data_IF_684170414520
#
_entry.id   IF_684170414520
#
_cell.length_a   1.000
_cell.length_b   1.000
_cell.length_c   1.000
_cell.angle_alpha   90.00
_cell.angle_beta   90.00
_cell.angle_gamma   90.00
#
_symmetry.space_group_name_H-M   'P 1'
#
loop_
_entity.id
_entity.type
_entity.pdbx_description
1 polymer ?
#
# COMPACT_ATOMS: atom_id res chain seq x y z
N UNK A 1 -0.73 30.03 -12.57
CA UNK A 1 0.84 29.99 -11.70
C UNK A 1 -0.09 29.24 -10.76
N UNK A 2 0.45 27.77 -10.25
CA UNK A 2 -0.22 26.83 -9.31
C UNK A 2 0.05 28.23 -7.63
N UNK A 3 -1.15 28.58 -6.89
CA UNK A 3 -0.85 28.80 -5.65
C UNK A 3 -0.45 27.77 -5.01
N UNK A 4 0.14 28.14 -3.36
CA UNK A 4 0.89 27.62 -2.43
C UNK A 4 -0.60 25.67 -2.41
N UNK A 5 -1.46 26.43 -1.81
CA UNK A 5 -2.11 24.83 -1.66
C UNK A 5 -2.29 24.09 -2.89
N UNK A 6 -2.53 24.43 -3.92
CA UNK A 6 -1.94 23.52 -5.18
C UNK A 6 -1.51 23.01 -5.12
N UNK A 7 -0.13 23.61 -5.07
CA UNK A 7 1.40 23.17 -5.05
C UNK A 7 1.62 21.97 -4.29
N UNK A 8 1.15 22.61 -3.03
CA UNK A 8 1.30 21.34 -1.65
C UNK A 8 0.32 20.03 -1.45
N UNK A 9 -0.60 20.02 -2.42
CA UNK A 9 -1.26 19.30 -2.45
C UNK A 9 -0.96 18.22 -3.74
N UNK A 10 -0.44 18.69 -4.79
CA UNK A 10 0.14 17.85 -6.25
C UNK A 10 1.63 17.37 -5.62
N UNK A 11 2.33 18.39 -4.56
CA UNK A 11 3.33 17.55 -3.92
C UNK A 11 2.84 15.78 -3.27
N UNK A 12 1.91 16.23 -2.39
CA UNK A 12 1.49 14.90 -1.44
C UNK A 12 1.17 13.82 -2.69
N UNK A 13 0.40 14.00 -3.22
CA UNK A 13 -0.57 13.50 -4.35
C UNK A 13 0.65 12.57 -5.29
N UNK A 14 1.26 13.84 -5.68
CA UNK A 14 2.28 13.08 -6.94
C UNK A 14 3.67 12.17 -6.26
N UNK A 15 3.93 12.54 -5.00
CA UNK A 15 4.90 12.05 -4.10
C UNK A 15 4.11 10.72 -3.82
N UNK A 16 3.25 10.57 -3.52
CA UNK A 16 2.89 9.25 -2.50
C UNK A 16 2.61 7.85 -3.45
N UNK A 17 2.05 8.83 -5.33
CA UNK A 17 2.07 8.15 -6.29
C UNK A 17 3.70 7.23 -6.70
N UNK A 18 4.63 8.05 -6.91
CA UNK A 18 5.89 7.61 -6.68
C UNK A 18 6.39 6.18 -5.61
N UNK A 19 6.19 6.50 -4.36
CA UNK A 19 6.46 6.40 -3.41
C UNK A 19 5.58 4.89 -3.57
N UNK A 20 4.48 4.82 -3.72
CA UNK A 20 3.70 3.80 -3.56
C UNK A 20 4.53 2.43 -4.95
N UNK A 21 4.94 3.23 -6.15
CA UNK A 21 4.69 2.64 -7.28
C UNK A 21 6.68 1.73 -7.35
N UNK A 22 7.48 2.28 -6.49
CA UNK A 22 8.53 2.16 -6.52
C UNK A 22 8.45 0.57 -5.59
N UNK A 23 8.22 0.56 -4.40
CA UNK A 23 8.41 -1.06 -3.95
C UNK A 23 7.56 -2.35 -5.19
N UNK A 24 6.45 -1.55 -5.76
CA UNK A 24 5.98 -2.68 -6.17
C UNK A 24 6.64 -3.02 -8.02
N UNK A 25 7.68 -1.89 -8.01
CA UNK A 25 8.67 -2.27 -8.88
C UNK A 25 9.79 -3.15 -8.58
N UNK A 26 10.34 -3.21 -6.79
CA UNK A 26 10.96 -4.18 -6.86
C UNK A 26 11.04 -5.15 -6.77
N UNK A 27 9.97 -5.37 -6.24
CA UNK A 27 8.96 -7.35 -6.25
C UNK A 27 9.00 -7.47 -7.49
N UNK A 28 8.59 -6.60 -8.68
CA UNK A 28 8.52 -6.99 -9.45
C UNK A 28 9.90 -7.46 -10.27
N UNK A 29 11.15 -6.98 -9.80
CA UNK A 29 12.35 -6.96 -10.44
C UNK A 29 12.75 -8.27 -9.80
N UNK A 30 12.28 -8.89 -8.42
CA UNK A 30 12.43 -9.82 -7.55
C UNK A 30 12.13 -11.01 -8.23
N UNK A 31 10.55 -10.79 -8.90
CA UNK A 31 10.17 -12.01 -9.47
C UNK A 31 10.76 -12.97 -10.25
N UNK A 32 10.74 -14.16 -9.87
CA UNK A 32 11.63 -15.25 -11.05
C UNK A 32 10.48 -16.10 -12.05
N UNK A 33 9.23 -15.53 -11.74
CA UNK A 33 8.21 -15.86 -12.91
C UNK A 33 8.29 -14.61 -13.75
N UNK A 34 9.12 -13.90 -14.42
CA UNK A 34 8.80 -13.46 -15.69
C UNK A 34 7.41 -12.33 -15.24
N UNK A 35 7.16 -11.86 -14.47
CA UNK A 35 5.93 -10.88 -13.76
C UNK A 35 6.00 -9.81 -15.01
N UNK A 36 4.70 -9.59 -15.55
CA UNK A 36 5.19 -9.21 -16.90
C UNK A 36 5.62 -7.77 -17.49
N UNK A 37 6.50 -8.29 -18.43
CA UNK A 37 7.71 -6.66 -18.59
C UNK A 37 6.47 -5.75 -18.87
N UNK A 38 5.73 -5.52 -19.40
CA UNK A 38 4.88 -4.77 -19.83
C UNK A 38 4.09 -4.21 -18.44
N UNK A 39 4.21 -4.54 -17.36
CA UNK A 39 3.78 -4.07 -16.08
C UNK A 39 4.97 -3.53 -15.69
N UNK A 40 6.17 -3.73 -15.81
CA UNK A 40 7.93 -3.19 -15.18
C UNK A 40 7.68 -1.63 -15.76
N UNK A 41 7.87 -2.20 -17.11
CA UNK A 41 7.76 -0.41 -18.35
C UNK A 41 6.49 0.66 -18.01
N UNK A 42 5.32 -0.46 -17.64
CA UNK A 42 4.37 1.02 -17.50
C UNK A 42 4.87 1.44 -15.76
N UNK A 43 5.25 0.95 -15.06
CA UNK A 43 5.03 1.76 -13.73
C UNK A 43 6.66 2.36 -13.62
N UNK A 44 7.95 1.84 -14.51
CA UNK A 44 8.87 3.00 -14.93
C UNK A 44 8.57 4.08 -15.14
N UNK A 45 7.46 3.99 -16.78
CA UNK A 45 6.99 5.20 -17.07
C UNK A 45 5.69 5.91 -16.65
N UNK A 46 5.42 5.42 -15.70
CA UNK A 46 4.33 6.22 -14.58
C UNK A 46 5.28 7.02 -13.78
N UNK A 47 6.61 6.53 -13.36
CA UNK A 47 7.34 7.10 -12.40
C UNK A 47 8.13 8.07 -13.50
N UNK A 48 8.80 8.00 -14.50
CA UNK A 48 9.44 8.83 -14.89
C UNK A 48 8.17 9.87 -15.64
N UNK A 49 7.25 9.97 -15.93
CA UNK A 49 6.17 10.47 -16.21
C UNK A 49 5.98 12.15 -15.06
N UNK A 50 5.74 10.95 -14.06
CA UNK A 50 5.19 11.76 -12.85
C UNK A 50 6.13 12.89 -12.48
N UNK A 51 7.21 12.47 -12.27
CA UNK A 51 8.78 13.08 -12.08
C UNK A 51 8.88 14.39 -13.34
N UNK A 52 8.92 14.03 -14.27
CA UNK A 52 9.11 14.94 -15.36
C UNK A 52 7.81 15.89 -15.24
N UNK A 53 6.48 15.36 -14.81
CA UNK A 53 5.34 16.14 -14.96
C UNK A 53 5.75 17.57 -13.60
N UNK A 54 6.06 16.67 -12.27
CA UNK A 54 6.57 17.55 -11.16
C UNK A 54 7.73 18.88 -11.57
N UNK A 55 8.47 18.54 -12.39
CA UNK A 55 9.70 19.45 -12.58
C UNK A 55 8.91 20.68 -13.51
N UNK A 56 8.29 19.94 -14.60
CA UNK A 56 7.77 20.91 -15.45
C UNK A 56 6.70 21.97 -14.69
N UNK A 57 6.42 21.17 -13.33
CA UNK A 57 5.45 22.17 -12.41
C UNK A 57 6.29 23.01 -11.31
N UNK A 58 7.41 23.30 -11.44
CA UNK A 58 8.55 23.59 -10.14
C UNK A 58 7.75 22.81 -9.06
N UNK A 59 7.75 21.44 -8.63
CA UNK A 59 7.17 20.90 -7.88
C UNK A 59 8.26 19.46 -7.05
N UNK A 60 8.40 19.96 -5.67
CA UNK A 60 10.14 19.74 -5.29
C UNK A 60 9.03 17.92 -4.80
N UNK A 61 9.54 16.90 -5.65
CA UNK A 61 8.81 15.73 -5.20
C UNK A 61 10.32 15.16 -3.86
N UNK A 62 11.20 15.39 -4.29
CA UNK A 62 12.06 14.97 -2.95
C UNK A 62 11.90 15.55 -1.52
N UNK A 63 10.11 16.14 -0.77
CA UNK A 63 9.88 16.14 -0.04
C UNK A 63 10.12 15.18 0.98
N UNK A 64 9.61 15.79 2.34
CA UNK A 64 9.74 14.34 3.12
C UNK A 64 8.96 13.27 2.61
N UNK A 65 9.28 11.98 1.83
CA UNK A 65 9.06 10.83 1.96
C UNK A 65 8.25 10.72 3.47
N UNK A 66 6.94 10.03 3.62
CA UNK A 66 6.32 9.65 4.58
C UNK A 66 7.48 8.89 5.70
N UNK A 67 7.48 9.58 6.70
CA UNK A 67 8.36 8.61 7.29
C UNK A 67 7.97 7.52 7.54
N UNK A 68 8.90 6.50 8.15
CA UNK A 68 8.45 4.95 8.14
C UNK A 68 7.04 4.61 8.67
N UNK A 69 6.92 5.25 9.52
CA UNK A 69 5.57 5.27 10.58
C UNK A 69 4.70 5.33 9.54
N UNK A 70 4.46 6.58 8.98
CA UNK A 70 3.70 6.76 8.22
C UNK A 70 3.24 5.51 7.24
N UNK A 71 3.88 4.99 6.45
CA UNK A 71 3.95 4.35 5.30
C UNK A 71 3.62 2.74 6.31
N UNK A 72 4.03 2.43 7.44
CA UNK A 72 3.33 1.50 8.00
C UNK A 72 2.14 1.25 8.60
N UNK A 73 2.15 2.83 9.07
CA UNK A 73 0.35 3.08 8.88
C UNK A 73 -0.54 3.22 8.14
N UNK A 74 -0.54 3.52 7.19
CA UNK A 74 -1.27 3.13 5.80
C UNK A 74 -1.38 1.96 5.41
N UNK A 75 -0.26 0.87 5.64
CA UNK A 75 0.16 -0.48 4.94
C UNK A 75 -0.48 -1.14 6.01
N UNK A 76 -0.69 -1.32 7.20
CA UNK A 76 -1.22 -1.63 8.55
C UNK A 76 -2.83 -1.79 8.01
N UNK A 77 -3.05 -0.56 8.36
CA UNK A 77 -4.55 -0.26 8.05
C UNK A 77 -4.91 -0.73 6.63
N UNK A 78 -4.44 -0.47 5.60
CA UNK A 78 -4.60 -1.52 4.32
C UNK A 78 -5.02 -2.70 4.47
N UNK A 79 -3.74 -3.87 5.10
CA UNK A 79 -4.24 -4.89 5.36
C UNK A 79 -4.97 -5.61 6.37
N UNK A 80 -5.50 -4.71 7.54
CA UNK A 80 -6.49 -5.04 8.64
C UNK A 80 -7.86 -5.21 7.90
N UNK A 81 -8.13 -4.45 7.06
CA UNK A 81 -9.63 -5.18 6.80
C UNK A 81 -9.30 -6.01 5.85
N UNK A 82 -8.88 -6.36 5.04
CA UNK A 82 -8.59 -7.79 4.27
C UNK A 82 -8.46 -9.17 5.22
N UNK A 83 -7.09 -9.11 5.74
CA UNK A 83 -7.39 -10.13 7.35
C UNK A 83 -8.64 -10.37 7.89
N UNK A 84 -9.58 -8.89 8.32
CA UNK A 84 -10.87 -9.35 8.62
C UNK A 84 -12.20 -10.07 7.77
N UNK A 85 -11.45 -9.60 6.80
CA UNK A 85 -12.49 -10.21 5.41
C UNK A 85 -12.46 -11.65 5.25
N UNK A 86 -11.48 -12.11 6.29
CA UNK A 86 -10.98 -13.98 5.98
C UNK A 86 -11.92 -14.63 7.18
N UNK A 87 -12.24 -13.55 8.18
CA UNK A 87 -13.14 -14.39 9.35
C UNK A 87 -13.98 -15.54 8.84
N UNK A 88 -14.45 -16.72 9.52
CA UNK A 88 -15.20 -18.00 9.12
C UNK A 88 -17.04 -16.82 8.49
N UNK A 89 -17.29 -15.60 9.37
CA UNK A 89 -18.41 -14.79 9.32
C UNK A 89 -18.83 -14.53 7.91
N UNK A 90 -17.83 -14.03 7.13
CA UNK A 90 -17.17 -13.20 6.55
C UNK A 90 -17.09 -13.50 4.62
N UNK A 91 -16.52 -14.87 4.89
CA UNK A 91 -16.29 -16.05 4.13
C UNK A 91 -17.89 -16.54 3.31
N UNK A 92 -19.26 -16.10 3.76
CA UNK A 92 -20.23 -16.31 2.99
C UNK A 92 -20.62 -16.10 1.83
N UNK A 93 -20.11 -16.87 0.79
CA UNK A 93 -19.88 -16.53 -0.38
C UNK A 93 -19.14 -17.90 -1.70
N UNK A 94 -18.51 -18.14 -0.84
CA UNK A 94 -17.70 -19.61 -1.44
C UNK A 94 -18.21 -20.55 -0.63
N UNK A 95 -18.97 -21.29 -0.05
CA UNK A 95 -19.91 -21.83 0.75
C UNK A 95 -20.11 -21.88 1.80
N UNK A 96 -20.67 -22.75 2.67
CA UNK A 96 -20.91 -22.60 3.94
C UNK A 96 -19.07 -23.32 4.85
N UNK A 97 -18.53 -22.60 5.29
CA UNK A 97 -17.79 -22.97 6.00
C UNK A 97 -17.56 -23.95 7.06
N UNK A 98 -16.64 -25.07 6.80
CA UNK A 98 -16.93 -26.15 8.05
C UNK A 98 -16.77 -25.38 9.62
N UNK A 99 -18.18 -26.07 10.72
CA UNK A 99 -17.61 -25.53 12.22
C UNK A 99 -16.28 -25.60 12.64
N UNK A 100 -15.72 -26.70 12.54
CA UNK A 100 -14.53 -27.46 12.93
C UNK A 100 -13.05 -26.14 12.14
N UNK A 101 -13.14 -25.80 10.89
CA UNK A 101 -12.41 -25.41 9.85
C UNK A 101 -12.40 -23.49 10.73
N UNK A 102 -13.99 -23.26 11.10
CA UNK A 102 -13.84 -21.96 11.35
C UNK A 102 -13.19 -21.92 12.89
N UNK A 103 -13.75 -22.33 13.44
CA UNK A 103 -13.23 -22.50 15.13
C UNK A 103 -11.94 -22.40 15.17
N UNK A 104 -10.73 -23.30 13.94
CA UNK A 104 -9.69 -23.21 13.70
C UNK A 104 -8.98 -22.18 12.71
N UNK A 105 -9.65 -21.43 12.15
CA UNK A 105 -9.62 -20.19 11.08
C UNK A 105 -9.92 -18.84 11.84
N UNK A 106 -10.63 -18.80 12.72
CA UNK A 106 -11.09 -17.66 13.97
C UNK A 106 -10.14 -17.15 14.38
N UNK A 107 -8.71 -17.98 14.95
CA UNK A 107 -7.99 -17.36 16.18
C UNK A 107 -6.47 -16.86 15.53
N UNK A 108 -6.77 -17.67 14.40
CA UNK A 108 -5.25 -17.52 13.45
C UNK A 108 -5.13 -15.94 13.11
N UNK A 109 -6.87 -15.36 12.49
CA UNK A 109 -7.10 -13.78 11.74
C UNK A 109 -6.95 -13.27 12.98
N UNK A 110 -7.72 -13.55 14.35
CA UNK A 110 -7.39 -12.55 15.49
C UNK A 110 -5.86 -12.12 15.40
N UNK A 111 -4.93 -13.60 15.62
CA UNK A 111 -3.95 -13.21 15.96
C UNK A 111 -3.34 -12.02 14.95
N UNK A 112 -3.50 -12.31 13.57
CA UNK A 112 -2.91 -11.54 12.76
C UNK A 112 -3.30 -9.69 12.97
N UNK A 113 -4.50 -10.14 12.47
CA UNK A 113 -4.83 -8.91 13.03
C UNK A 113 -4.23 -8.18 14.73
N UNK A 114 -4.14 -8.88 15.52
CA UNK A 114 -3.26 -7.77 17.08
C UNK A 114 -1.96 -7.81 16.88
N UNK A 115 -1.35 -8.27 15.69
CA UNK A 115 0.13 -7.81 15.21
C UNK A 115 -0.50 -6.82 14.24
N UNK A 116 -1.39 -6.43 13.21
CA UNK A 116 -1.31 -5.33 12.16
C UNK A 116 -1.52 -3.86 13.64
N UNK A 117 -2.56 -4.50 14.37
CA UNK A 117 -2.85 -3.66 15.33
C UNK A 117 -1.93 -2.59 16.11
N UNK A 118 -0.79 -3.76 16.36
CA UNK A 118 1.00 -3.27 17.09
C UNK A 118 1.55 -2.59 16.44
N UNK A 119 1.62 -3.11 14.79
CA UNK A 119 1.92 -1.72 13.91
C UNK A 119 1.90 -0.74 13.55
N UNK A 120 0.52 -0.57 13.72
CA UNK A 120 -0.57 1.06 13.86
C UNK A 120 0.17 1.70 14.89
N UNK A 121 0.02 1.01 16.40
CA UNK A 121 0.47 1.62 17.41
C UNK A 121 1.91 2.66 17.70
N UNK A 122 2.92 0.96 17.37
CA UNK A 122 4.39 1.75 17.05
C UNK A 122 4.71 2.58 16.25
N UNK A 123 3.95 2.56 14.93
CA UNK A 123 3.94 4.10 14.23
C UNK A 123 3.14 5.02 14.26
N UNK A 124 2.57 5.08 15.46
CA UNK A 124 1.68 6.53 15.69
C UNK A 124 2.47 7.07 16.86
N UNK A 125 3.41 6.50 17.44
CA UNK A 125 4.20 7.17 18.47
C UNK A 125 5.68 8.18 18.08
#
# INVERSE_FOLDING_TARGET
MLNDHQRRRLTVRMGRLVEEAEPLLDLLRESPDGASQALRDELETLIRTTRAAAARLEIDLEGPSPDLSHRVRAWSAAWWTRILDCRPEHLKGLGEVDPIDADRIAPEIDEIAGHLARLQRLAGE
#
